data_IF_152059113405
#
_entry.id   IF_152059113405
#
_cell.length_a   1.000
_cell.length_b   1.000
_cell.length_c   1.000
_cell.angle_alpha   90.00
_cell.angle_beta   90.00
_cell.angle_gamma   90.00
#
_symmetry.space_group_name_H-M   'P 1'
#
loop_
_entity.id
_entity.type
_entity.pdbx_description
1 polymer ?
#
# COMPACT_ATOMS: atom_id res chain seq x y z
N UNK A 1 -18.82 -7.72 -22.60
CA UNK A 1 -19.49 -9.21 -22.59
C UNK A 1 -19.09 -9.90 -21.43
N UNK A 2 -17.75 -10.08 -21.29
CA UNK A 2 -17.47 -10.76 -19.92
C UNK A 2 -17.61 -10.03 -18.82
N UNK A 3 -17.69 -8.82 -18.74
CA UNK A 3 -17.73 -8.26 -17.39
C UNK A 3 -19.42 -7.64 -17.29
N UNK A 4 -20.52 -8.15 -18.08
CA UNK A 4 -21.65 -8.68 -18.17
C UNK A 4 -21.77 -10.00 -17.94
N UNK A 5 -21.08 -10.95 -17.42
CA UNK A 5 -21.77 -12.00 -17.27
C UNK A 5 -22.15 -13.21 -18.20
N UNK A 6 -21.68 -12.36 -19.75
CA UNK A 6 -22.13 -13.19 -21.33
C UNK A 6 -21.52 -14.33 -21.73
N UNK A 7 -19.62 -14.11 -21.34
CA UNK A 7 -19.21 -15.46 -21.86
C UNK A 7 -18.32 -15.78 -20.27
N UNK A 8 -18.10 -17.14 -20.27
CA UNK A 8 -17.14 -17.54 -19.48
C UNK A 8 -15.90 -16.85 -19.91
N UNK A 9 -14.51 -17.22 -18.65
CA UNK A 9 -13.14 -17.13 -18.89
C UNK A 9 -12.74 -18.12 -20.04
N UNK A 10 -11.65 -17.86 -20.87
CA UNK A 10 -11.38 -18.36 -22.05
C UNK A 10 -10.37 -19.41 -21.20
N UNK A 11 -10.52 -20.57 -21.83
CA UNK A 11 -9.66 -21.48 -22.13
C UNK A 11 -8.75 -21.83 -23.27
N UNK A 12 -7.62 -21.27 -23.45
CA UNK A 12 -7.06 -21.60 -24.73
C UNK A 12 -7.43 -20.45 -26.09
N UNK A 13 -7.81 -19.14 -25.65
CA UNK A 13 -8.24 -18.55 -26.23
C UNK A 13 -9.86 -18.96 -27.11
N UNK A 14 -10.79 -20.29 -26.64
CA UNK A 14 -11.79 -20.41 -26.77
C UNK A 14 -12.20 -20.39 -25.79
N UNK A 15 -13.58 -19.18 -26.50
CA UNK A 15 -14.60 -18.38 -25.01
C UNK A 15 -15.91 -19.03 -25.00
N UNK A 16 -16.31 -19.85 -24.14
CA UNK A 16 -18.03 -20.21 -23.94
C UNK A 16 -19.16 -19.19 -23.32
N UNK A 17 -19.88 -19.50 -24.21
CA UNK A 17 -21.25 -18.90 -23.92
C UNK A 17 -21.95 -19.24 -22.81
N UNK A 18 -22.14 -18.31 -21.45
CA UNK A 18 -22.81 -18.45 -20.52
C UNK A 18 -24.50 -18.47 -20.38
N UNK A 19 -24.87 -19.43 -19.64
CA UNK A 19 -26.34 -19.53 -20.07
C UNK A 19 -26.94 -17.97 -20.18
N UNK A 20 -26.95 -17.41 -19.23
CA UNK A 20 -27.57 -15.79 -19.50
C UNK A 20 -26.88 -15.07 -20.56
N UNK A 21 -25.73 -15.25 -21.09
CA UNK A 21 -25.37 -15.10 -22.72
C UNK A 21 -26.34 -15.82 -23.68
N UNK A 22 -26.64 -16.81 -23.89
CA UNK A 22 -27.51 -17.28 -24.73
C UNK A 22 -28.80 -17.19 -24.08
N UNK A 23 -29.38 -16.74 -23.84
CA UNK A 23 -30.49 -16.21 -22.94
C UNK A 23 -30.89 -14.93 -23.78
N UNK A 24 -29.96 -14.12 -23.43
CA UNK A 24 -29.73 -12.94 -24.58
C UNK A 24 -29.87 -12.84 -25.71
N UNK A 25 -29.32 -13.86 -26.48
CA UNK A 25 -28.79 -14.16 -27.68
C UNK A 25 -30.57 -14.62 -28.20
N UNK A 26 -31.17 -15.16 -27.55
CA UNK A 26 -32.24 -15.55 -27.61
C UNK A 26 -33.67 -14.73 -27.79
N UNK A 27 -33.76 -13.74 -26.61
CA UNK A 27 -33.99 -12.55 -26.61
C UNK A 27 -34.04 -11.86 -27.59
N UNK A 28 -32.44 -11.49 -27.71
CA UNK A 28 -32.50 -10.41 -29.07
C UNK A 28 -33.44 -11.17 -30.66
N UNK A 29 -32.56 -12.49 -30.53
CA UNK A 29 -33.46 -13.13 -31.83
C UNK A 29 -34.80 -12.96 -32.43
N UNK A 30 -35.81 -13.02 -30.85
CA UNK A 30 -36.81 -13.15 -30.97
C UNK A 30 -37.80 -11.53 -31.03
N UNK A 31 -36.83 -10.88 -30.65
CA UNK A 31 -37.54 -9.61 -30.28
C UNK A 31 -37.34 -8.32 -32.00
N UNK A 32 -35.89 -8.74 -32.36
CA UNK A 32 -35.26 -8.20 -32.81
C UNK A 32 -35.08 -6.63 -32.26
N UNK A 33 -34.71 -6.98 -30.46
CA UNK A 33 -34.30 -5.22 -30.26
C UNK A 33 -32.95 -5.71 -29.44
N UNK A 34 -32.49 -4.94 -29.03
CA UNK A 34 -31.67 -4.69 -27.72
C UNK A 34 -31.45 -5.06 -26.53
N UNK A 35 -31.43 -6.20 -26.23
CA UNK A 35 -31.27 -7.14 -24.95
C UNK A 35 -31.71 -5.83 -23.97
N UNK A 36 -30.16 -4.96 -23.83
CA UNK A 36 -29.90 -4.58 -23.00
C UNK A 36 -30.56 -2.52 -23.35
N UNK A 37 -31.38 -2.43 -24.16
CA UNK A 37 -32.16 -1.49 -24.40
C UNK A 37 -32.96 -1.21 -23.27
N UNK A 38 -33.79 -2.07 -22.30
CA UNK A 38 -34.12 -1.12 -20.74
C UNK A 38 -33.66 -1.25 -19.58
N UNK A 39 -32.84 -2.38 -19.87
CA UNK A 39 -31.69 -1.92 -18.68
C UNK A 39 -30.87 -0.58 -17.73
N UNK A 40 -30.73 0.13 -18.85
CA UNK A 40 -30.29 1.75 -18.63
C UNK A 40 -31.77 2.60 -17.57
N UNK A 41 -32.70 2.06 -18.18
CA UNK A 41 -33.86 2.79 -17.70
C UNK A 41 -33.92 2.61 -16.15
N UNK A 42 -33.35 1.11 -15.31
CA UNK A 42 -33.90 0.98 -13.62
C UNK A 42 -32.96 1.20 -13.04
N UNK A 43 -31.47 1.17 -14.09
CA UNK A 43 -30.37 1.30 -12.76
C UNK A 43 -30.35 2.89 -12.45
N UNK A 44 -30.65 3.87 -13.20
CA UNK A 44 -30.54 5.56 -13.09
C UNK A 44 -29.07 5.21 -13.56
N UNK A 45 -28.42 4.70 -14.02
CA UNK A 45 -27.16 5.37 -15.05
C UNK A 45 -27.56 5.63 -16.35
N UNK A 46 -27.60 7.44 -16.31
CA UNK A 46 -27.60 8.20 -17.32
C UNK A 46 -26.26 7.61 -18.28
N UNK A 47 -26.37 7.04 -19.18
CA UNK A 47 -25.21 6.32 -20.63
C UNK A 47 -24.93 7.36 -21.54
N UNK A 48 -25.35 9.16 -20.76
CA UNK A 48 -24.68 10.04 -22.06
C UNK A 48 -23.61 8.98 -22.13
N UNK A 49 -22.93 8.58 -23.01
CA UNK A 49 -21.36 8.54 -22.95
C UNK A 49 -20.95 9.33 -23.55
N UNK A 50 -20.29 10.43 -22.60
CA UNK A 50 -19.71 11.61 -23.16
C UNK A 50 -19.00 10.97 -23.75
N UNK A 51 -18.22 11.16 -24.72
CA UNK A 51 -17.69 10.65 -26.02
C UNK A 51 -16.70 12.15 -26.00
N UNK A 52 -15.90 12.39 -24.78
CA UNK A 52 -14.84 12.99 -25.14
C UNK A 52 -13.74 12.53 -25.94
N UNK A 53 -13.47 12.91 -26.85
CA UNK A 53 -12.39 12.42 -27.64
C UNK A 53 -11.56 12.58 -26.91
N UNK A 54 -10.55 12.23 -26.36
CA UNK A 54 -9.55 11.65 -25.41
C UNK A 54 -8.61 11.49 -26.71
N UNK A 55 -7.12 11.87 -26.91
CA UNK A 55 -6.55 11.85 -27.71
C UNK A 55 -5.99 9.88 -26.87
N UNK A 56 -6.34 9.10 -27.74
CA UNK A 56 -5.37 7.97 -27.67
C UNK A 56 -4.07 7.81 -26.54
N UNK A 57 -3.09 8.53 -27.49
CA UNK A 57 -1.69 8.76 -26.94
C UNK A 57 -1.71 9.40 -25.06
N UNK A 58 -3.09 10.19 -25.17
CA UNK A 58 -2.90 10.33 -23.63
C UNK A 58 -3.48 9.23 -22.74
N UNK A 59 -3.94 8.76 -22.81
CA UNK A 59 -4.71 7.63 -21.98
C UNK A 59 -3.22 6.65 -22.42
N UNK A 60 -2.83 6.03 -23.15
CA UNK A 60 -1.73 5.73 -23.55
C UNK A 60 -0.91 6.22 -22.21
N UNK A 61 -0.48 7.45 -22.17
CA UNK A 61 0.68 7.79 -21.40
C UNK A 61 0.18 7.79 -20.36
N UNK A 62 -1.13 8.45 -19.73
CA UNK A 62 -1.75 7.78 -17.96
C UNK A 62 -1.47 6.43 -17.81
N UNK A 63 -1.75 5.49 -18.53
CA UNK A 63 -1.40 3.78 -18.37
C UNK A 63 0.12 3.77 -18.01
N UNK A 64 1.06 4.24 -19.35
CA UNK A 64 2.40 4.31 -18.79
C UNK A 64 2.46 4.45 -17.66
N UNK A 65 2.29 5.99 -16.85
CA UNK A 65 2.54 6.76 -15.64
C UNK A 65 1.91 5.69 -14.81
N UNK A 66 0.58 4.88 -14.86
CA UNK A 66 -0.01 4.27 -13.61
C UNK A 66 1.06 2.66 -13.44
N UNK A 67 2.26 2.47 -14.45
CA UNK A 67 2.96 1.43 -13.79
C UNK A 67 4.58 1.82 -13.55
N UNK A 68 4.54 2.98 -13.54
CA UNK A 68 5.89 3.17 -12.83
C UNK A 68 5.33 3.57 -10.94
N UNK A 69 5.30 2.51 -10.58
CA UNK A 69 5.94 2.33 -9.18
C UNK A 69 7.37 3.13 -8.15
N UNK A 70 7.07 3.89 -8.09
CA UNK A 70 8.13 4.24 -7.18
C UNK A 70 8.93 3.74 -6.25
N UNK A 71 10.09 3.08 -6.24
CA UNK A 71 10.77 2.13 -5.06
C UNK A 71 12.24 3.07 -5.14
N UNK A 72 12.89 3.10 -3.39
CA UNK A 72 13.95 3.08 -2.98
C UNK A 72 14.88 2.17 -4.05
N UNK A 73 16.00 3.32 -3.38
CA UNK A 73 16.99 2.45 -3.79
C UNK A 73 17.50 0.64 -3.28
N UNK A 74 18.29 -0.50 -4.10
CA UNK A 74 18.23 -1.54 -3.47
C UNK A 74 18.90 -1.35 -2.10
N UNK A 75 18.02 -2.20 -1.26
CA UNK A 75 18.27 -2.53 0.18
C UNK A 75 19.13 -4.01 0.66
N UNK A 76 17.88 -5.02 -0.08
CA UNK A 76 18.21 -5.81 0.42
C UNK A 76 18.13 -6.71 1.86
N UNK A 77 17.54 -6.52 2.72
CA UNK A 77 17.42 -6.52 3.69
C UNK A 77 16.37 -7.82 4.64
N UNK A 78 16.72 -8.81 5.20
CA UNK A 78 15.64 -9.58 5.30
C UNK A 78 14.01 -10.01 4.10
N UNK A 79 14.73 -10.34 3.25
CA UNK A 79 13.67 -9.98 2.21
C UNK A 79 13.21 -8.99 1.33
N UNK A 80 13.23 -7.38 2.09
CA UNK A 80 13.68 -6.33 1.77
C UNK A 80 14.17 -5.68 0.36
N UNK A 81 13.00 -5.89 -0.47
CA UNK A 81 14.11 -5.04 -1.75
C UNK A 81 15.07 -4.12 -1.56
N UNK A 82 13.71 -3.29 -2.01
CA UNK A 82 13.98 -1.72 -1.89
C UNK A 82 14.46 -0.87 -0.50
N UNK A 83 15.00 0.29 -0.50
CA UNK A 83 14.78 1.05 0.72
C UNK A 83 13.27 1.88 0.86
N UNK A 84 12.84 2.40 2.25
CA UNK A 84 11.40 2.62 2.60
C UNK A 84 11.75 3.86 1.46
N UNK A 85 10.28 4.32 1.62
CA UNK A 85 9.86 6.13 0.79
C UNK A 85 9.13 6.85 1.41
N UNK A 86 8.79 5.98 2.06
CA UNK A 86 7.60 6.71 3.45
C UNK A 86 7.39 5.90 4.94
N UNK A 87 6.59 6.21 5.54
CA UNK A 87 6.76 5.56 7.06
C UNK A 87 5.85 4.29 6.87
N UNK A 88 5.49 3.87 5.88
CA UNK A 88 4.96 2.47 5.98
C UNK A 88 5.75 1.22 5.85
N UNK A 89 6.88 1.99 4.64
CA UNK A 89 8.04 1.49 4.32
C UNK A 89 9.24 0.88 5.84
N UNK A 90 9.20 2.09 6.73
CA UNK A 90 9.60 2.43 7.97
C UNK A 90 9.43 1.08 8.94
N UNK A 91 7.97 1.25 8.72
CA UNK A 91 7.29 -0.46 9.74
C UNK A 91 7.56 -1.59 9.32
N UNK A 92 7.77 -1.63 7.82
CA UNK A 92 7.79 -2.75 7.19
C UNK A 92 9.18 -3.26 7.55
N UNK A 93 10.07 -2.41 7.50
CA UNK A 93 11.50 -3.14 7.36
C UNK A 93 11.84 -3.03 8.83
N UNK A 94 11.60 -2.32 10.10
CA UNK A 94 11.50 -2.35 11.62
C UNK A 94 10.85 -3.53 11.97
N UNK A 95 9.79 -3.80 11.68
CA UNK A 95 9.07 -5.28 12.05
C UNK A 95 9.79 -6.44 11.58
N UNK A 96 10.86 -6.30 10.31
CA UNK A 96 11.51 -7.58 9.49
C UNK A 96 13.13 -7.53 10.63
N UNK A 97 13.46 -6.65 11.38
CA UNK A 97 14.66 -6.28 12.28
C UNK A 97 14.32 -6.20 13.54
N UNK A 98 13.40 -6.41 13.87
CA UNK A 98 12.74 -5.83 15.66
C UNK A 98 13.66 -6.93 16.58
N UNK A 99 13.37 -8.09 16.26
CA UNK A 99 13.96 -9.34 17.06
C UNK A 99 15.41 -9.19 17.22
N UNK A 100 16.43 -9.02 15.97
CA UNK A 100 17.56 -8.56 16.45
C UNK A 100 18.01 -7.30 16.99
N UNK A 101 17.23 -6.38 16.88
CA UNK A 101 17.45 -5.04 17.49
C UNK A 101 17.09 -5.20 18.86
N UNK A 102 16.46 -6.09 18.92
CA UNK A 102 16.12 -6.38 20.85
C UNK A 102 14.63 -6.04 20.65
N UNK A 103 13.74 -5.61 20.16
CA UNK A 103 12.13 -5.21 20.28
C UNK A 103 11.53 -6.53 19.85
N UNK A 104 10.23 -6.57 21.06
CA UNK A 104 8.93 -6.99 20.33
C UNK A 104 7.77 -5.77 20.13
N UNK A 105 7.08 -6.35 19.37
CA UNK A 105 5.65 -5.42 18.79
C UNK A 105 4.57 -6.07 18.84
N UNK A 106 3.86 -5.41 20.32
CA UNK A 106 2.99 -5.81 20.88
C UNK A 106 1.81 -5.34 20.15
N UNK A 107 1.81 -4.04 19.41
CA UNK A 107 0.94 -3.28 18.47
C UNK A 107 1.39 -2.72 17.64
N UNK A 108 0.84 -2.39 16.71
CA UNK A 108 0.84 -1.09 15.39
C UNK A 108 -0.95 -0.47 15.65
N UNK A 109 -0.60 0.98 15.42
CA UNK A 109 -1.66 1.51 15.88
C UNK A 109 -2.18 2.90 14.80
N UNK A 110 -3.18 3.42 14.64
CA UNK A 110 -3.47 4.25 13.86
C UNK A 110 -3.32 5.76 14.57
N UNK A 111 -3.38 5.88 16.06
CA UNK A 111 -3.55 6.53 16.78
C UNK A 111 -1.75 6.93 17.81
N UNK A 112 -1.32 8.53 17.46
CA UNK A 112 -0.31 8.55 18.81
C UNK A 112 -0.23 7.80 19.81
N UNK A 113 0.92 7.46 20.40
CA UNK A 113 2.43 6.89 19.25
C UNK A 113 1.87 5.50 18.52
N UNK A 114 2.60 5.51 17.17
CA UNK A 114 1.86 4.57 16.61
C UNK A 114 2.23 3.17 16.54
N UNK A 115 2.91 3.24 17.85
CA UNK A 115 3.33 1.39 18.42
C UNK A 115 3.61 0.96 20.10
N UNK A 116 3.11 0.07 20.35
CA UNK A 116 3.34 -0.13 20.96
C UNK A 116 4.60 -1.00 21.55
N UNK A 117 5.70 -1.38 22.02
CA UNK A 117 6.60 -2.41 21.86
C UNK A 117 7.41 -2.65 23.00
N UNK A 118 7.79 -4.12 23.02
CA UNK A 118 8.68 -4.17 24.35
C UNK A 118 10.11 -4.18 24.24
N UNK A 119 11.38 -3.69 24.68
CA UNK A 119 12.60 -3.51 24.29
C UNK A 119 13.38 -3.92 25.66
N UNK A 120 14.41 -4.95 25.15
CA UNK A 120 15.24 -5.87 25.99
C UNK A 120 16.42 -4.43 26.45
N UNK A 121 16.57 -4.74 27.86
CA UNK A 121 17.73 -4.17 28.61
C UNK A 121 18.78 -4.99 28.68
N UNK A 122 20.12 -4.08 29.44
CA UNK A 122 21.36 -4.70 29.27
C UNK A 122 21.34 -6.40 30.44
N UNK A 123 20.12 -6.12 30.98
CA UNK A 123 20.41 -7.52 32.29
C UNK A 123 19.23 -8.38 31.36
N UNK A 124 18.63 -7.83 30.17
CA UNK A 124 18.03 -9.48 29.38
C UNK A 124 16.86 -9.02 29.55
N UNK A 125 15.85 -8.13 30.63
CA UNK A 125 14.55 -7.51 31.15
C UNK A 125 13.56 -6.69 29.81
N UNK A 126 12.65 -7.45 29.97
CA UNK A 126 11.79 -6.31 28.79
C UNK A 126 10.92 -5.40 29.23
N UNK A 127 10.75 -4.10 29.03
CA UNK A 127 10.61 -2.83 29.31
C UNK A 127 9.64 -2.25 28.30
N UNK A 128 8.55 -1.82 28.82
CA UNK A 128 7.42 -1.40 27.62
C UNK A 128 7.91 0.36 26.76
N UNK A 129 8.26 0.42 25.81
CA UNK A 129 8.62 1.52 24.42
C UNK A 129 7.13 1.73 23.68
N UNK A 130 6.90 2.91 23.80
CA UNK A 130 5.96 3.78 23.08
C UNK A 130 6.91 4.19 21.76
N UNK A 131 7.07 4.19 20.54
CA UNK A 131 7.58 4.20 19.41
C UNK A 131 6.07 5.31 18.27
N UNK A 132 6.92 6.24 18.15
CA UNK A 132 6.97 6.81 16.75
C UNK A 132 7.49 6.12 15.24
N UNK A 133 6.72 6.08 13.89
CA UNK A 133 7.74 5.90 13.46
C UNK A 133 7.60 6.74 12.41
N UNK A 134 8.87 7.68 11.38
CA UNK A 134 8.84 8.62 10.54
C UNK A 134 9.92 8.52 9.76
N UNK A 135 9.29 8.85 7.95
CA UNK A 135 10.50 9.08 7.31
C UNK A 135 11.66 9.52 7.79
N UNK A 136 11.54 10.89 8.32
CA UNK A 136 12.56 11.52 8.60
C UNK A 136 12.56 11.87 10.18
N UNK A 137 13.27 11.82 11.01
CA UNK A 137 13.04 12.18 12.12
C UNK A 137 12.52 13.70 12.86
N UNK A 138 12.36 14.39 11.94
CA UNK A 138 12.11 16.16 11.64
C UNK A 138 10.82 16.02 11.95
N UNK A 139 9.75 14.79 11.23
CA UNK A 139 8.81 14.96 10.65
C UNK A 139 8.03 14.77 12.54
N UNK A 140 8.70 14.01 13.36
CA UNK A 140 7.53 13.96 14.59
C UNK A 140 7.30 15.72 15.34
N UNK A 141 8.34 16.55 15.00
CA UNK A 141 8.46 17.76 15.41
C UNK A 141 7.32 18.91 14.61
N UNK A 142 6.94 18.10 13.08
CA UNK A 142 6.16 18.76 12.57
C UNK A 142 5.13 18.48 12.42
N UNK A 143 4.73 17.39 13.04
CA UNK A 143 3.27 17.01 13.41
C UNK A 143 2.40 17.21 14.88
N UNK A 144 3.60 17.58 15.63
CA UNK A 144 3.02 18.49 17.02
C UNK A 144 3.32 17.40 18.02
N UNK A 145 3.74 16.06 17.75
CA UNK A 145 4.11 15.20 18.87
C UNK A 145 4.66 15.79 20.03
N UNK A 146 4.10 15.28 21.77
CA UNK A 146 4.49 15.31 22.46
C UNK A 146 5.47 14.31 22.66
N UNK A 147 7.08 14.72 23.48
CA UNK A 147 7.88 13.79 23.49
C UNK A 147 8.08 13.32 24.40
N UNK A 148 7.20 13.77 25.22
CA UNK A 148 6.29 12.91 26.93
C UNK A 148 5.85 11.58 27.12
N UNK A 149 5.20 11.78 25.76
CA UNK A 149 4.08 10.31 25.70
C UNK A 149 4.89 9.50 24.30
N UNK A 150 5.93 9.77 24.18
CA UNK A 150 6.45 8.68 23.05
C UNK A 150 8.22 8.62 23.81
N UNK A 151 8.39 7.81 23.79
CA UNK A 151 10.00 6.68 24.30
C UNK A 151 11.03 7.06 23.28
N UNK A 152 10.97 6.82 22.24
CA UNK A 152 11.76 6.28 20.86
C UNK A 152 11.05 6.90 20.07
N UNK A 153 11.92 7.57 18.46
CA UNK A 153 11.63 7.68 17.47
C UNK A 153 12.25 6.56 16.50
N UNK A 154 11.74 6.12 15.51
CA UNK A 154 12.18 4.72 14.64
C UNK A 154 11.89 5.52 13.33
N UNK A 155 12.98 5.99 12.46
CA UNK A 155 12.99 6.37 11.33
C UNK A 155 13.81 6.15 10.18
N UNK A 156 13.74 6.54 9.02
CA UNK A 156 14.45 6.02 8.04
C UNK A 156 15.90 6.91 8.09
N UNK A 157 15.27 8.22 7.97
CA UNK A 157 16.56 9.09 7.81
C UNK A 157 16.44 10.30 9.10
N UNK A 158 17.25 10.20 9.66
CA UNK A 158 17.77 11.14 10.97
C UNK A 158 18.54 12.58 10.21
N UNK A 159 17.88 13.16 10.82
CA UNK A 159 17.47 15.12 10.15
C UNK A 159 17.39 15.95 11.19
N UNK A 160 17.21 15.69 12.27
CA UNK A 160 16.82 16.14 13.70
C UNK A 160 17.74 16.32 14.59
N UNK A 161 18.83 17.50 14.42
CA UNK A 161 20.20 17.12 15.48
C UNK A 161 19.78 17.86 17.38
N UNK A 162 18.88 18.53 17.47
CA UNK A 162 18.28 19.14 19.13
C UNK A 162 17.05 18.45 19.08
N UNK A 163 17.45 16.66 19.80
CA UNK A 163 16.13 16.05 19.70
C UNK A 163 15.75 15.65 21.43
N UNK A 164 14.53 15.97 21.92
CA UNK A 164 14.46 15.68 23.17
C UNK A 164 14.14 13.98 23.20
N UNK A 165 14.11 13.04 22.68
CA UNK A 165 14.09 11.72 23.05
C UNK A 165 14.64 10.79 21.77
N UNK A 166 14.74 9.37 22.23
CA UNK A 166 15.92 8.62 22.04
C UNK A 166 15.29 8.45 20.19
N UNK A 167 16.39 8.39 19.29
CA UNK A 167 15.92 7.98 17.61
C UNK A 167 16.96 6.84 17.41
N UNK A 168 16.52 6.10 16.70
CA UNK A 168 16.67 4.80 15.93
C UNK A 168 16.82 5.20 14.54
N UNK A 169 18.07 5.19 13.99
CA UNK A 169 18.15 5.51 12.45
C UNK A 169 18.25 4.25 11.62
N UNK A 170 16.77 3.34 11.08
CA UNK A 170 16.82 2.67 10.34
C UNK A 170 17.93 2.17 8.93
N UNK A 171 18.47 3.33 8.44
CA UNK A 171 19.27 3.26 7.23
C UNK A 171 20.58 2.81 7.62
N UNK A 172 21.22 3.62 8.59
CA UNK A 172 22.42 3.07 9.62
C UNK A 172 22.20 1.73 10.12
N UNK A 173 21.53 1.47 10.73
CA UNK A 173 21.28 -0.29 10.71
C UNK A 173 21.34 -0.83 9.87
N UNK A 174 20.48 -0.96 8.45
CA UNK A 174 20.33 -1.55 7.51
C UNK A 174 21.64 -1.84 6.74
N UNK A 175 22.89 -0.84 6.63
CA UNK A 175 23.74 -0.76 5.71
C UNK A 175 24.81 -1.91 6.82
N UNK A 176 24.78 -2.37 8.26
CA UNK A 176 25.14 -3.27 8.96
C UNK A 176 24.78 -4.92 8.80
N UNK A 177 23.56 -4.41 8.11
CA UNK A 177 23.05 -5.95 7.53
C UNK A 177 23.33 -6.42 5.94
N UNK A 178 23.97 -5.38 5.26
CA UNK A 178 24.54 -5.49 3.70
C UNK A 178 25.78 -6.27 3.63
N UNK A 179 26.86 -6.08 4.98
CA UNK A 179 27.91 -6.84 5.17
C UNK A 179 28.16 -8.24 5.96
N UNK A 180 27.25 -8.73 6.03
CA UNK A 180 27.04 -9.81 6.58
C UNK A 180 26.23 -10.84 5.86
#
# INVERSE_FOLDING_TARGET
MKRKGQLDGSEHGIWKITPAGRERVRISKETARDPDAGLVKLHGIDLEIINTAENPEKAFQEMENIRQHETGDILGVKGIVYEPINEQGVILLFAALADELGFQIEAVRSEFPDALLRRKNIKGNWTNCKVEFEYKSSSFKTHGHNPKQCDLIICWEHDWKEYPIEVICLKEIAKKFKEK
#
